data_IF_738257565635
#
_entry.id   IF_738257565635
#
_cell.length_a   1.000
_cell.length_b   1.000
_cell.length_c   1.000
_cell.angle_alpha   90.00
_cell.angle_beta   90.00
_cell.angle_gamma   90.00
#
_symmetry.space_group_name_H-M   'P 1'
#
loop_
_entity.id
_entity.type
_entity.pdbx_description
1 polymer ?
#
# COMPACT_ATOMS: atom_id res chain seq x y z
N UNK A 1 6.20 4.05 17.11
CA UNK A 1 4.91 3.21 16.23
C UNK A 1 5.99 2.80 15.07
N UNK A 2 5.54 1.51 14.66
CA UNK A 2 6.29 0.89 13.14
C UNK A 2 5.67 1.48 12.20
N UNK A 3 4.10 1.47 12.22
CA UNK A 3 3.61 1.75 11.50
C UNK A 3 1.97 2.19 11.50
N UNK A 4 1.62 3.03 10.43
CA UNK A 4 0.17 3.70 10.48
C UNK A 4 -0.96 2.97 9.45
N UNK A 5 -2.08 2.77 10.25
CA UNK A 5 -3.17 2.44 9.18
C UNK A 5 -4.40 3.04 9.48
N UNK A 6 -5.33 4.12 8.33
CA UNK A 6 -6.48 4.51 8.22
C UNK A 6 -7.69 3.00 7.92
N UNK A 7 -8.33 3.07 8.96
CA UNK A 7 -9.30 2.44 8.47
C UNK A 7 -10.56 3.30 7.89
N UNK A 8 -11.24 3.30 6.43
CA UNK A 8 -12.11 3.71 5.93
C UNK A 8 -13.54 3.64 6.43
N UNK A 9 -13.69 2.19 6.86
CA UNK A 9 -14.91 1.82 7.27
C UNK A 9 -15.46 2.51 8.65
N UNK A 10 -14.83 2.74 9.34
CA UNK A 10 -14.77 3.76 10.78
C UNK A 10 -14.78 5.51 10.85
N UNK A 11 -13.48 5.77 9.71
CA UNK A 11 -12.94 6.87 9.83
C UNK A 11 -11.74 6.96 11.20
N UNK A 12 -10.86 5.47 11.78
CA UNK A 12 -10.12 5.70 12.60
C UNK A 12 -8.75 5.53 12.30
N UNK A 13 -7.49 5.80 12.51
CA UNK A 13 -6.36 5.59 12.67
C UNK A 13 -5.78 4.74 13.55
N UNK A 14 -5.27 3.43 12.88
CA UNK A 14 -4.44 3.15 13.70
C UNK A 14 -2.79 2.74 13.59
N UNK A 15 -2.28 2.31 14.88
CA UNK A 15 -0.87 1.96 14.73
C UNK A 15 -0.46 1.18 15.86
N UNK A 16 0.77 0.74 15.24
CA UNK A 16 1.09 -0.65 15.95
C UNK A 16 2.41 -0.02 16.55
N UNK A 17 3.50 -0.40 17.56
CA UNK A 17 4.50 -0.15 18.50
C UNK A 17 5.15 -1.62 18.23
N UNK A 18 6.50 -1.66 17.27
CA UNK A 18 7.07 -2.96 17.40
C UNK A 18 7.86 -2.92 18.70
N UNK A 19 8.30 -2.03 19.15
CA UNK A 19 8.48 -1.72 20.99
C UNK A 19 8.30 -2.40 21.56
N UNK A 20 6.75 -2.05 21.53
CA UNK A 20 6.38 -1.60 23.53
C UNK A 20 5.45 -2.88 22.92
N UNK A 21 4.97 -3.79 21.68
CA UNK A 21 4.58 -4.60 21.53
C UNK A 21 2.59 -3.98 21.77
N UNK A 22 2.44 -3.30 21.65
CA UNK A 22 1.02 -2.46 21.35
C UNK A 22 0.75 -2.41 20.34
N UNK A 23 -0.82 -2.14 20.25
CA UNK A 23 -2.18 -1.58 19.60
C UNK A 23 -2.53 -0.35 20.29
N UNK A 24 -2.75 0.87 19.23
CA UNK A 24 -2.77 2.10 19.74
C UNK A 24 -4.11 3.04 18.41
N UNK A 25 -5.38 3.16 18.84
CA UNK A 25 -6.10 3.71 18.44
C UNK A 25 -5.17 5.47 17.97
N UNK A 26 -5.64 6.32 16.89
CA UNK A 26 -4.41 7.69 16.88
C UNK A 26 -5.95 8.36 17.25
N UNK A 27 -5.63 10.14 17.71
CA UNK A 27 -6.41 10.97 17.48
C UNK A 27 -5.87 11.43 16.04
N UNK A 28 -6.34 11.80 15.03
CA UNK A 28 -6.13 12.60 13.85
C UNK A 28 -5.64 13.95 14.10
N UNK A 29 -6.92 14.85 14.97
CA UNK A 29 -6.55 16.06 15.39
C UNK A 29 -5.32 16.90 15.76
N UNK A 30 -4.92 15.85 16.80
CA UNK A 30 -3.87 15.78 17.67
C UNK A 30 -2.57 15.28 17.40
N UNK A 31 -2.31 14.47 16.65
CA UNK A 31 -1.47 12.79 16.40
C UNK A 31 -1.27 11.94 18.29
N UNK A 32 -2.00 12.27 19.25
CA UNK A 32 -2.35 11.66 20.48
C UNK A 32 -2.66 9.79 20.15
N UNK A 33 -1.90 9.12 20.42
CA UNK A 33 -1.59 7.99 20.28
C UNK A 33 -2.17 7.37 21.56
N UNK A 34 -3.27 6.45 21.85
CA UNK A 34 -4.72 5.92 22.79
C UNK A 34 -3.61 4.21 22.93
N UNK A 35 -3.48 3.77 23.99
CA UNK A 35 -3.18 2.07 23.53
C UNK A 35 -4.42 1.44 24.11
N UNK A 36 -4.54 0.81 23.14
CA UNK A 36 -5.73 -0.41 23.02
C UNK A 36 -5.44 -1.66 24.06
N UNK A 37 -4.35 -1.89 23.67
CA UNK A 37 -4.04 -3.04 24.26
C UNK A 37 -2.91 -3.75 23.33
N UNK A 38 -2.16 -5.10 24.45
CA UNK A 38 -0.82 -5.78 23.73
C UNK A 38 -1.38 -6.55 22.74
N UNK A 39 -0.87 -6.53 21.89
CA UNK A 39 -0.64 -7.23 20.30
C UNK A 39 -0.53 -8.89 20.95
N UNK A 40 0.35 -9.17 22.09
CA UNK A 40 0.88 -10.54 21.93
C UNK A 40 1.94 -10.72 21.70
N UNK A 41 2.74 -9.81 20.82
CA UNK A 41 3.67 -10.41 19.77
C UNK A 41 4.85 -9.93 20.68
N UNK A 42 5.98 -10.08 20.19
CA UNK A 42 7.77 -9.78 20.49
C UNK A 42 7.76 -8.72 19.71
N UNK A 43 8.89 -8.13 20.55
CA UNK A 43 8.91 -6.84 19.74
C UNK A 43 9.49 -7.58 18.31
N UNK A 44 9.26 -6.49 17.50
CA UNK A 44 9.43 -6.09 16.10
C UNK A 44 9.91 -4.90 15.74
N UNK A 45 10.25 -5.29 14.58
CA UNK A 45 11.32 -4.30 14.08
C UNK A 45 11.13 -3.74 12.34
N UNK A 46 10.57 -2.71 12.17
CA UNK A 46 9.89 -2.62 11.47
C UNK A 46 8.25 -3.47 11.37
N UNK A 47 8.08 -3.40 9.80
CA UNK A 47 6.67 -4.41 9.69
C UNK A 47 5.31 -3.04 8.72
N UNK A 48 4.59 -3.74 8.17
CA UNK A 48 3.49 -2.43 7.81
C UNK A 48 2.66 -3.02 8.21
N UNK A 49 1.52 -1.78 8.35
CA UNK A 49 -0.09 -2.06 8.52
C UNK A 49 -0.63 -1.34 7.77
N UNK A 50 -2.04 -2.33 7.68
CA UNK A 50 -2.83 -1.60 6.94
C UNK A 50 -4.17 -2.31 6.73
N UNK A 51 -5.34 -1.20 6.66
CA UNK A 51 -6.93 -2.11 6.87
C UNK A 51 -7.31 -1.77 5.25
N UNK A 52 -8.24 -3.13 5.48
CA UNK A 52 -8.79 -3.13 3.77
C UNK A 52 -10.32 -2.50 3.83
N UNK A 53 -11.00 -2.67 2.57
CA UNK A 53 -12.12 -2.07 2.69
C UNK A 53 -13.45 -2.46 3.39
N UNK A 54 -12.83 -3.73 4.11
CA UNK A 54 -14.01 -4.29 5.34
C UNK A 54 -13.51 -4.02 6.90
N UNK A 55 -12.45 -3.16 6.69
CA UNK A 55 -12.09 -2.56 8.41
C UNK A 55 -11.54 -3.13 8.83
N UNK A 56 -10.82 -4.70 8.21
CA UNK A 56 -9.80 -5.64 8.62
C UNK A 56 -8.35 -4.85 9.00
N UNK A 57 -7.67 -5.05 9.97
CA UNK A 57 -6.41 -4.39 10.12
C UNK A 57 -5.63 -5.40 10.05
N UNK A 58 -4.57 -5.42 8.82
CA UNK A 58 -3.81 -6.15 8.92
C UNK A 58 -2.85 -5.69 9.26
N UNK A 59 -1.51 -6.38 9.47
CA UNK A 59 -0.22 -6.30 9.76
C UNK A 59 1.11 -7.15 9.61
N UNK A 60 2.53 -7.24 8.91
CA UNK A 60 3.26 -8.08 9.02
C UNK A 60 4.58 -7.81 9.67
N UNK A 61 5.32 -8.91 10.41
CA UNK A 61 6.56 -8.96 10.97
C UNK A 61 7.28 -9.36 9.91
N UNK A 62 9.05 -9.92 10.02
CA UNK A 62 9.54 -10.34 9.14
C UNK A 62 8.88 -11.48 8.28
N UNK A 63 8.22 -12.53 8.82
CA UNK A 63 8.20 -14.04 8.36
C UNK A 63 6.60 -14.30 8.10
N UNK A 64 5.71 -13.21 8.52
CA UNK A 64 4.17 -13.54 9.37
C UNK A 64 3.46 -12.17 8.83
N UNK A 65 2.09 -12.51 8.59
CA UNK A 65 1.13 -11.80 8.44
C UNK A 65 -0.17 -11.94 9.51
N UNK A 66 -0.49 -10.88 10.03
CA UNK A 66 -1.71 -11.35 11.00
C UNK A 66 -2.91 -10.18 10.78
N UNK A 67 -4.02 -10.23 11.45
CA UNK A 67 -4.90 -8.96 11.89
C UNK A 67 -4.99 -9.12 13.29
N UNK A 68 -5.41 -7.58 13.58
CA UNK A 68 -5.18 -7.24 14.94
C UNK A 68 -6.87 -6.70 15.04
N UNK A 69 -7.15 -7.23 16.33
CA UNK A 69 -8.42 -6.98 17.25
C UNK A 69 -8.48 -5.56 17.28
N UNK A 70 -9.29 -4.95 17.00
CA UNK A 70 -9.66 -3.22 17.22
C UNK A 70 -9.88 -3.01 18.54
N UNK A 71 -11.02 -4.16 20.02
CA UNK A 71 -10.90 -3.67 20.40
C UNK A 71 -9.80 -4.23 22.25
N UNK A 72 -8.98 -5.21 21.60
CA UNK A 72 -8.57 -5.67 22.45
C UNK A 72 -6.81 -5.52 22.25
N UNK A 73 -6.44 -5.24 20.80
CA UNK A 73 -5.31 -4.98 20.32
C UNK A 73 -4.54 -6.31 19.79
N UNK A 74 -4.84 -7.64 20.25
CA UNK A 74 -4.64 -8.43 20.07
C UNK A 74 -3.91 -9.26 18.73
N UNK A 75 -3.40 -9.51 18.42
CA UNK A 75 -3.13 -9.96 16.72
C UNK A 75 -3.58 -11.60 17.08
N UNK A 76 -4.13 -11.60 15.74
CA UNK A 76 -4.69 -12.86 15.56
C UNK A 76 -3.24 -14.17 15.31
N UNK A 77 -3.61 -15.58 15.02
CA UNK A 77 -2.66 -16.68 14.91
C UNK A 77 -2.16 -15.98 13.48
N UNK A 78 -0.38 -16.69 13.32
CA UNK A 78 0.34 -15.62 11.99
C UNK A 78 -0.64 -16.64 10.97
N UNK A 79 0.12 -15.92 10.16
CA UNK A 79 -0.28 -16.42 8.57
C UNK A 79 1.10 -16.37 8.22
N UNK A 80 1.85 -17.20 7.56
CA UNK A 80 3.17 -17.67 7.29
C UNK A 80 3.30 -17.03 5.77
N UNK A 81 4.03 -15.98 5.37
CA UNK A 81 4.61 -15.35 4.34
C UNK A 81 5.69 -16.39 3.36
N UNK A 82 4.99 -16.84 2.32
CA UNK A 82 6.27 -17.63 1.57
C UNK A 82 6.32 -16.63 -0.37
N UNK A 83 7.31 -17.09 -0.59
CA UNK A 83 8.19 -16.56 -1.93
C UNK A 83 8.39 -15.31 -2.03
N UNK A 84 8.72 -14.41 -0.59
CA UNK A 84 8.85 -13.01 -0.59
C UNK A 84 11.02 -13.06 -1.21
N UNK A 85 10.74 -12.27 -1.89
CA UNK A 85 12.57 -12.14 -2.72
C UNK A 85 13.21 -11.19 -1.56
N UNK A 86 12.54 -10.92 -0.28
CA UNK A 86 13.79 -10.71 0.32
C UNK A 86 12.88 -11.01 2.43
N UNK A 87 13.61 -10.72 3.02
CA UNK A 87 12.92 -11.24 4.45
C UNK A 87 12.55 -10.12 5.60
N UNK A 88 12.21 -8.91 4.64
CA UNK A 88 11.46 -7.49 5.48
C UNK A 88 10.51 -7.05 4.38
N UNK A 89 9.03 -6.99 5.09
CA UNK A 89 8.13 -5.71 5.09
C UNK A 89 7.93 -4.84 5.55
N UNK A 90 7.90 -3.71 5.20
CA UNK A 90 8.28 -2.28 5.59
C UNK A 90 6.73 -1.74 5.97
N UNK A 91 5.99 -1.56 4.59
CA UNK A 91 4.46 -0.95 4.59
C UNK A 91 4.02 -1.85 3.64
N UNK A 92 2.75 -1.71 4.21
CA UNK A 92 1.44 -2.31 3.41
C UNK A 92 0.76 -1.25 2.56
N UNK A 93 0.11 -1.92 1.78
CA UNK A 93 -1.30 -0.91 1.63
C UNK A 93 -2.52 -1.58 1.08
N UNK A 94 -3.73 -1.64 1.00
CA UNK A 94 -4.77 -1.67 0.04
C UNK A 94 -5.06 -1.11 -1.03
N UNK A 95 -5.01 -1.49 -2.38
CA UNK A 95 -5.34 -0.79 -3.66
C UNK A 95 -7.13 -0.62 -3.73
N UNK A 96 -7.81 0.27 -4.60
CA UNK A 96 -9.37 -0.33 -4.16
C UNK A 96 -10.10 -1.29 -4.91
N UNK A 97 -9.10 -2.62 -5.58
CA UNK A 97 -9.57 -3.97 -5.47
C UNK A 97 -9.83 -4.71 -4.43
N UNK A 98 -9.04 -4.08 -3.41
CA UNK A 98 -8.52 -5.20 -1.88
C UNK A 98 -7.77 -6.41 -1.80
N UNK A 99 -6.61 -5.68 -3.02
CA UNK A 99 -5.31 -6.20 -3.12
C UNK A 99 -4.31 -5.74 -2.51
N UNK A 100 -3.87 -6.47 -1.46
CA UNK A 100 -2.78 -6.47 -0.11
C UNK A 100 -1.46 -6.28 -1.16
N UNK A 101 -0.87 -4.99 -1.11
CA UNK A 101 0.82 -4.37 -1.60
C UNK A 101 1.60 -4.41 -0.55
N UNK A 102 2.81 -4.57 -0.64
CA UNK A 102 3.86 -4.51 0.31
C UNK A 102 5.33 -3.91 0.01
N UNK A 103 5.82 -3.28 0.69
CA UNK A 103 7.08 -2.87 0.41
C UNK A 103 8.49 -3.80 0.73
N UNK A 104 8.58 -4.86 -0.26
CA UNK A 104 9.84 -6.19 0.59
C UNK A 104 11.00 -5.62 -0.10
N UNK A 105 11.85 -5.55 1.32
CA UNK A 105 13.20 -4.96 1.33
C UNK A 105 14.36 -6.03 1.67
N UNK A 106 15.20 -5.94 1.33
CA UNK A 106 16.28 -6.85 2.18
C UNK A 106 17.43 -6.60 3.42
N UNK A 107 17.25 -5.62 3.83
CA UNK A 107 17.39 -4.66 5.22
C UNK A 107 17.17 -3.36 5.76
N UNK A 108 16.52 -3.19 6.50
CA UNK A 108 17.00 -2.12 7.48
C UNK A 108 18.80 -2.19 7.84
N UNK A 109 19.57 -1.57 7.23
CA UNK A 109 20.69 -1.80 7.44
C UNK A 109 21.66 -1.95 6.26
N UNK A 110 21.45 -2.24 5.29
CA UNK A 110 22.12 -2.18 3.66
C UNK A 110 21.39 -0.77 2.83
N UNK A 111 22.75 -0.11 2.54
CA UNK A 111 22.54 0.83 1.55
C UNK A 111 23.40 1.25 0.67
N UNK A 112 22.51 0.70 -0.72
CA UNK A 112 21.19 0.91 -0.79
C UNK A 112 20.43 -0.33 -0.27
N UNK A 113 19.59 -0.53 0.58
CA UNK A 113 18.22 -1.30 0.63
C UNK A 113 18.02 -1.92 -0.91
N UNK A 114 18.62 -2.79 -1.30
CA UNK A 114 16.61 -3.11 -2.59
C UNK A 114 15.70 -3.71 -2.79
N UNK A 115 15.13 -2.81 -3.00
CA UNK A 115 13.65 -3.06 -2.70
C UNK A 115 12.53 -3.35 -3.81
N UNK A 116 11.35 -4.21 -3.31
CA UNK A 116 10.67 -5.04 -4.24
C UNK A 116 8.76 -4.59 -4.39
N UNK A 117 8.35 -4.23 -5.02
CA UNK A 117 6.57 -4.21 -4.87
C UNK A 117 6.41 -5.43 -4.86
N UNK A 118 5.74 -5.99 -4.08
CA UNK A 118 4.95 -6.86 -3.48
C UNK A 118 3.18 -7.18 -3.27
N UNK A 119 2.81 -8.15 -3.69
CA UNK A 119 1.45 -8.17 -3.47
C UNK A 119 1.64 -9.72 -2.69
N UNK A 120 0.55 -9.44 -1.57
CA UNK A 120 0.13 -10.84 -0.38
C UNK A 120 -1.06 -11.28 -0.56
N UNK A 121 -1.11 -12.58 -0.79
CA UNK A 121 -2.49 -13.50 -0.89
C UNK A 121 -2.69 -13.16 0.80
N UNK A 122 -3.83 -12.56 1.28
CA UNK A 122 -4.40 -12.59 2.85
C UNK A 122 -4.71 -13.64 3.28
N UNK A 123 -5.24 -14.58 2.79
CA UNK A 123 -5.30 -16.10 3.35
C UNK A 123 -4.76 -17.07 3.41
N UNK A 124 -3.32 -16.64 2.67
CA UNK A 124 -2.51 -17.84 2.42
C UNK A 124 -1.16 -17.46 2.72
N UNK A 125 -0.82 -15.73 2.93
CA UNK A 125 0.38 -15.72 3.06
C UNK A 125 1.17 -15.39 1.61
N UNK A 126 1.03 -16.12 0.98
CA UNK A 126 1.76 -16.34 -0.45
C UNK A 126 1.80 -15.09 -1.00
N UNK A 127 3.38 -14.61 -1.52
CA UNK A 127 3.98 -13.64 -1.72
C UNK A 127 4.06 -13.90 -3.60
N UNK A 128 3.53 -12.50 -4.17
CA UNK A 128 3.75 -12.44 -5.81
C UNK A 128 4.63 -11.32 -5.45
N UNK A 129 6.11 -11.37 -6.43
CA UNK A 129 6.78 -10.45 -6.73
C UNK A 129 5.91 -9.73 -7.78
N UNK A 130 5.58 -8.73 -8.06
CA UNK A 130 5.78 -7.53 -9.22
C UNK A 130 7.34 -6.76 -9.67
N UNK A 131 8.44 -6.80 -8.89
CA UNK A 131 9.82 -7.05 -9.40
C UNK A 131 10.35 -5.34 -8.61
N UNK A 132 11.61 -5.43 -8.74
CA UNK A 132 12.32 -4.22 -8.27
C UNK A 132 11.31 -2.78 -8.30
N UNK A 133 11.66 -2.01 -7.08
CA UNK A 133 11.15 -0.63 -7.25
C UNK A 133 12.29 0.13 -6.79
N UNK A 134 12.11 1.01 -6.20
CA UNK A 134 13.20 1.91 -5.91
C UNK A 134 14.04 2.08 -4.50
N UNK A 135 15.37 2.04 -4.87
CA UNK A 135 15.52 1.66 -3.71
C UNK A 135 15.56 2.37 -2.37
N UNK A 136 15.11 1.88 -0.83
CA UNK A 136 15.31 2.31 0.43
C UNK A 136 13.73 3.12 0.19
N UNK A 137 12.66 2.33 -0.36
CA UNK A 137 11.82 2.15 -0.23
C UNK A 137 10.94 2.02 0.62
N UNK A 138 10.03 3.03 2.04
CA UNK A 138 10.12 2.74 3.10
C UNK A 138 8.61 2.65 3.47
N UNK A 139 8.15 3.42 2.59
CA UNK A 139 6.15 3.27 2.82
C UNK A 139 5.35 3.44 0.80
N UNK A 140 3.99 2.61 1.16
CA UNK A 140 3.29 2.59 -0.14
C UNK A 140 1.78 3.54 0.42
N UNK A 141 1.53 4.06 -0.38
CA UNK A 141 -0.11 4.05 -0.13
C UNK A 141 -0.98 4.83 -1.83
N UNK A 142 -2.09 4.14 -1.54
CA UNK A 142 -2.75 4.01 -2.78
C UNK A 142 -3.74 5.74 -2.59
N UNK A 143 -3.34 6.48 -3.93
CA UNK A 143 -4.01 7.80 -3.89
C UNK A 143 -5.60 7.13 -4.55
N UNK A 144 -6.49 8.52 -4.82
CA UNK A 144 -7.65 8.17 -5.21
C UNK A 144 -7.29 8.16 -6.78
N UNK A 145 -8.49 7.47 -7.35
CA UNK A 145 -8.06 7.10 -8.67
C UNK A 145 -7.76 8.38 -9.52
N UNK A 146 -6.72 9.04 -9.94
CA UNK A 146 -7.20 9.72 -10.88
C UNK A 146 -7.59 10.04 -12.29
N UNK A 147 -9.09 10.48 -12.55
CA UNK A 147 -9.92 10.48 -13.70
C UNK A 147 -8.74 10.30 -14.53
N UNK A 148 -8.71 9.15 -15.83
CA UNK A 148 -7.82 9.58 -17.01
C UNK A 148 -7.91 11.01 -17.46
N UNK A 149 -6.96 11.88 -17.83
CA UNK A 149 -6.90 13.01 -18.27
C UNK A 149 -7.35 12.75 -19.51
N UNK A 150 -8.44 13.29 -19.95
CA UNK A 150 -9.38 12.60 -21.18
C UNK A 150 -7.96 13.08 -22.46
N UNK A 151 -7.65 12.47 -23.16
CA UNK A 151 -6.72 12.43 -24.57
C UNK A 151 -7.17 13.66 -25.13
N UNK A 152 -6.36 14.88 -25.26
CA UNK A 152 -6.77 15.93 -25.85
C UNK A 152 -7.18 16.28 -26.90
N UNK A 153 -8.10 17.12 -27.63
CA UNK A 153 -9.08 17.05 -28.04
C UNK A 153 -7.85 17.47 -29.67
N UNK A 154 -6.72 17.98 -29.15
CA UNK A 154 -5.57 18.28 -30.51
C UNK A 154 -5.45 16.98 -31.10
N UNK A 155 -5.98 16.40 -30.90
CA UNK A 155 -5.50 14.97 -32.26
C UNK A 155 -6.99 14.98 -33.11
N UNK A 156 -8.45 15.49 -32.61
CA UNK A 156 -9.41 15.63 -33.33
C UNK A 156 -9.17 16.76 -34.33
N UNK A 157 -8.68 17.76 -33.59
CA UNK A 157 -8.56 18.88 -33.90
C UNK A 157 -7.10 19.01 -35.01
N UNK A 158 -5.90 18.18 -34.78
CA UNK A 158 -5.09 17.94 -35.56
C UNK A 158 -5.57 17.22 -36.67
N UNK A 159 -6.45 16.47 -37.11
CA UNK A 159 -7.09 15.39 -38.02
C UNK A 159 -8.18 15.67 -38.84
N UNK A 160 -9.22 16.85 -37.76
CA UNK A 160 -10.14 17.49 -38.49
C UNK A 160 -9.33 18.88 -39.55
N UNK A 161 -8.58 19.75 -39.01
CA UNK A 161 -7.53 20.34 -39.38
C UNK A 161 -7.05 19.84 -41.06
N UNK A 162 -6.20 18.69 -41.05
CA UNK A 162 -5.65 17.78 -42.11
C UNK A 162 -6.45 17.87 -43.24
N UNK A 163 -7.99 17.16 -42.76
CA UNK A 163 -8.84 16.54 -43.79
C UNK A 163 -9.43 18.09 -44.47
N UNK A 164 -9.47 19.26 -43.54
CA UNK A 164 -10.14 20.57 -44.07
C UNK A 164 -8.98 21.10 -45.29
N UNK A 165 -7.67 20.86 -44.73
CA UNK A 165 -6.83 21.46 -45.55
C UNK A 165 -6.83 20.04 -46.83
N UNK A 166 -6.90 19.01 -46.67
CA UNK A 166 -6.98 17.71 -47.95
C UNK A 166 -8.42 18.02 -48.92
N UNK A 167 -9.17 18.83 -48.34
CA UNK A 167 -10.37 18.86 -49.09
C UNK A 167 -10.41 20.29 -49.62
N UNK A 168 -9.98 21.22 -49.15
CA UNK A 168 -9.50 22.87 -49.95
C UNK A 168 -8.27 22.41 -50.89
N UNK A 169 -7.17 21.49 -50.72
CA UNK A 169 -6.79 21.53 -52.11
C UNK A 169 -7.56 20.60 -53.43
N UNK A 170 -7.75 19.83 -52.70
CA UNK A 170 -9.03 19.10 -53.96
C UNK A 170 -9.69 19.95 -55.01
N UNK A 171 -10.41 21.16 -54.48
CA UNK A 171 -10.73 22.26 -54.57
C UNK A 171 -10.35 23.19 -55.83
N UNK A 172 -9.76 23.44 -55.37
CA UNK A 172 -8.65 24.09 -56.10
C UNK A 172 -7.40 23.36 -57.27
N UNK A 173 -7.94 22.38 -57.50
CA UNK A 173 -7.07 21.99 -58.67
C UNK A 173 -8.30 21.11 -59.60
N UNK A 174 -9.29 21.51 -59.38
CA UNK A 174 -10.64 21.47 -60.16
C UNK A 174 -10.57 22.72 -60.92
#
# INVERSE_FOLDING_TARGET
>A
MSDLAFDSTTGNMYGVSGQSGNFYLINQGTGAATAIGSTGLSVQVGGGLAANSTGTVYGTDSSNLYTYNKTTGAASTPTALTGAPFNAVNALAFDASNVLFGVNTNNPGTNPALTHLITINTSTGAVTDKGASVNNLDALAFGPAVAAVPEPATLLLLGSGLAGLAAWRRRQAA
#
